data_IF_069123390425
#
_entry.id   IF_069123390425
#
_cell.length_a   1.000
_cell.length_b   1.000
_cell.length_c   1.000
_cell.angle_alpha   90.00
_cell.angle_beta   90.00
_cell.angle_gamma   90.00
#
_symmetry.space_group_name_H-M   'P 1'
#
loop_
_entity.id
_entity.type
_entity.pdbx_description
1 polymer ?
#
# COMPACT_ATOMS: atom_id res chain seq x y z
N UNK A 1 -24.13 -1.94 -9.58
CA UNK A 1 -23.28 -2.30 -9.99
C UNK A 1 -22.04 -1.97 -9.25
N UNK A 2 -21.56 -2.62 -7.89
CA UNK A 2 -21.37 -2.44 -7.21
C UNK A 2 -19.38 -2.93 -7.53
N UNK A 3 -18.87 -2.50 -7.57
CA UNK A 3 -17.07 -3.28 -8.04
C UNK A 3 -17.13 -3.37 -6.75
N UNK A 4 -16.89 -4.80 -7.02
CA UNK A 4 -16.41 -6.15 -5.58
C UNK A 4 -14.98 -6.50 -5.51
N UNK A 5 -14.20 -5.77 -6.24
CA UNK A 5 -12.75 -6.12 -6.15
C UNK A 5 -12.02 -4.76 -5.99
N UNK A 6 -12.30 -3.65 -5.76
CA UNK A 6 -11.72 -2.72 -5.05
C UNK A 6 -11.10 -3.17 -3.55
N UNK A 7 -9.91 -4.50 -3.60
CA UNK A 7 -8.76 -3.98 -2.72
C UNK A 7 -8.49 -2.65 -2.54
N UNK A 8 -8.84 -2.03 -1.29
CA UNK A 8 -8.76 -0.53 -0.81
C UNK A 8 -7.19 0.01 -1.39
N UNK A 9 -6.60 0.26 -2.28
CA UNK A 9 -5.21 0.80 -2.58
C UNK A 9 -4.69 1.69 -1.69
N UNK A 10 -4.44 1.88 -0.63
CA UNK A 10 -3.80 2.76 0.11
C UNK A 10 -2.95 3.73 -0.39
N UNK A 11 -2.03 3.25 -1.32
CA UNK A 11 -0.66 3.45 -1.50
C UNK A 11 -1.05 3.97 -3.01
N UNK A 12 0.21 4.40 -3.47
CA UNK A 12 -0.05 5.69 -5.06
C UNK A 12 -0.41 3.81 -5.88
N UNK A 13 -1.06 4.31 -7.13
CA UNK A 13 -1.50 3.09 -7.88
C UNK A 13 0.40 2.90 -8.59
N UNK A 14 0.49 1.53 -8.95
CA UNK A 14 1.58 0.89 -9.39
C UNK A 14 1.09 -0.26 -10.12
N UNK A 15 1.71 -0.22 -11.36
CA UNK A 15 2.22 -1.81 -12.35
C UNK A 15 2.78 -2.24 -12.38
N UNK A 16 3.51 -2.45 -11.17
CA UNK A 16 4.59 -3.18 -10.74
C UNK A 16 4.23 -4.17 -10.09
N UNK A 17 4.88 -5.53 -10.00
CA UNK A 17 4.84 -6.67 -8.57
C UNK A 17 5.84 -7.14 -8.67
N UNK A 18 6.37 -7.66 -7.51
CA UNK A 18 5.64 -7.60 -6.23
C UNK A 18 5.55 -5.63 -5.70
N UNK A 19 5.22 -5.08 -5.16
CA UNK A 19 4.72 -4.51 -4.53
C UNK A 19 4.57 -4.18 -3.25
N UNK A 20 5.03 -2.73 -2.62
CA UNK A 20 4.17 -2.45 -1.05
C UNK A 20 3.43 -1.21 -0.81
N UNK A 21 2.17 -0.62 -0.91
CA UNK A 21 1.95 0.85 -0.85
C UNK A 21 1.21 1.04 0.21
N UNK A 22 1.62 1.95 1.16
CA UNK A 22 0.89 2.68 2.11
C UNK A 22 0.41 4.13 2.26
N UNK A 23 -0.63 4.21 2.71
CA UNK A 23 -1.38 5.92 3.08
C UNK A 23 -0.57 6.65 4.07
N UNK A 24 0.40 7.20 4.29
CA UNK A 24 0.83 8.31 5.33
C UNK A 24 0.10 8.82 5.75
N UNK A 25 -0.14 9.39 6.99
CA UNK A 25 -0.72 10.69 7.28
C UNK A 25 0.47 11.85 7.64
N UNK A 26 0.22 12.87 7.15
CA UNK A 26 1.09 13.93 7.18
C UNK A 26 0.57 14.88 8.71
N UNK A 27 1.54 15.18 9.32
CA UNK A 27 1.45 16.23 9.94
C UNK A 27 2.45 16.97 9.97
N UNK A 28 1.92 18.54 9.79
CA UNK A 28 2.90 19.75 9.50
C UNK A 28 4.53 18.89 9.05
N UNK A 29 5.84 18.99 9.07
CA UNK A 29 6.82 17.78 8.75
C UNK A 29 7.06 16.46 8.87
N UNK A 30 5.99 15.87 9.60
CA UNK A 30 5.99 14.27 9.99
C UNK A 30 5.02 13.87 9.20
N UNK A 31 5.14 12.48 9.02
CA UNK A 31 4.53 11.52 8.41
C UNK A 31 4.41 10.43 9.07
N UNK A 32 3.12 9.96 9.65
CA UNK A 32 3.34 8.72 10.18
C UNK A 32 2.19 7.33 9.61
N UNK A 33 3.18 6.63 9.93
CA UNK A 33 2.82 4.99 9.38
C UNK A 33 1.76 4.19 9.76
N UNK A 34 0.79 4.17 8.71
CA UNK A 34 -0.44 3.37 9.53
C UNK A 34 -0.45 2.32 8.98
N UNK A 35 -0.61 0.65 9.54
CA UNK A 35 -0.71 -0.58 8.98
C UNK A 35 -1.93 -1.00 8.44
N UNK A 36 -2.91 -0.26 9.25
CA UNK A 36 -4.20 -1.07 8.70
C UNK A 36 -4.77 0.13 7.53
N UNK A 37 -3.71 0.74 7.01
CA UNK A 37 -3.74 1.75 5.67
C UNK A 37 -2.28 1.73 4.74
N UNK A 38 -1.96 0.43 4.86
CA UNK A 38 -0.95 -0.07 4.10
C UNK A 38 -1.11 -1.83 3.39
N UNK A 39 -0.65 -2.02 2.41
CA UNK A 39 -0.77 -3.52 1.76
C UNK A 39 0.39 -3.67 0.93
N UNK A 40 0.49 -5.46 0.64
CA UNK A 40 1.65 -5.62 -0.37
C UNK A 40 0.61 -5.99 -1.82
N UNK A 41 0.98 -6.27 -2.68
CA UNK A 41 0.50 -6.76 -4.14
C UNK A 41 1.74 -7.53 -4.51
N UNK A 42 1.09 -8.84 -4.85
CA UNK A 42 2.30 -9.53 -5.31
C UNK A 42 2.92 -10.50 -3.73
N UNK A 43 4.16 -11.46 -3.69
CA UNK A 43 4.58 -11.80 -2.77
C UNK A 43 6.53 -11.41 -3.42
N UNK A 44 6.94 -10.71 -2.16
CA UNK A 44 8.37 -10.52 -2.21
C UNK A 44 9.10 -11.98 -1.72
N UNK A 45 10.04 -11.76 -2.46
CA UNK A 45 11.23 -13.03 -2.26
C UNK A 45 12.13 -12.66 -0.96
N UNK A 46 12.37 -13.55 0.11
CA UNK A 46 13.36 -13.75 1.45
C UNK A 46 14.50 -12.15 1.31
N UNK A 47 14.92 -12.24 0.01
CA UNK A 47 15.79 -11.28 0.08
C UNK A 47 15.86 -9.82 -0.13
N UNK A 48 14.30 -9.70 -0.57
CA UNK A 48 13.63 -8.74 -0.93
C UNK A 48 12.52 -8.00 0.40
N UNK A 49 12.35 -8.79 1.26
CA UNK A 49 11.61 -8.62 2.76
C UNK A 49 12.15 -7.83 3.56
#
# INVERSE_FOLDING_TARGET
MMNKDATQIWGLKREITPCFGARLVQEGNRLHFLADRAGFNGLFSEMQA
#
